data_IF_324379013315
#
_entry.id   IF_324379013315
#
_cell.length_a   1.000
_cell.length_b   1.000
_cell.length_c   1.000
_cell.angle_alpha   90.00
_cell.angle_beta   90.00
_cell.angle_gamma   90.00
#
_symmetry.space_group_name_H-M   'P 1'
#
loop_
_entity.id
_entity.type
_entity.pdbx_description
1 polymer ?
#
# COMPACT_ATOMS: atom_id res chain seq x y z
N UNK A 1 -9.67 -5.84 6.75
CA UNK A 1 -10.98 -4.51 7.87
C UNK A 1 -10.89 -4.76 8.70
N UNK A 2 -11.95 -4.07 9.40
CA UNK A 2 -12.12 -3.34 10.85
C UNK A 2 -14.27 -3.91 11.71
N UNK A 3 -14.28 -4.06 12.54
CA UNK A 3 -15.33 -4.99 12.98
C UNK A 3 -16.02 -3.78 13.71
N UNK A 4 -15.02 -3.11 14.60
CA UNK A 4 -15.76 -2.20 15.90
C UNK A 4 -16.42 -0.73 14.70
N UNK A 5 -17.30 0.06 15.22
CA UNK A 5 -17.84 0.82 14.59
C UNK A 5 -18.12 2.23 15.93
N UNK A 6 -18.74 2.91 15.37
CA UNK A 6 -18.71 4.66 16.18
C UNK A 6 -19.89 4.43 16.46
N UNK A 7 -21.24 3.64 15.51
CA UNK A 7 -22.52 3.59 16.21
C UNK A 7 -23.31 2.03 15.48
N UNK A 8 -23.69 2.18 14.46
CA UNK A 8 -24.63 0.47 13.98
C UNK A 8 -23.58 0.19 12.95
N UNK A 9 -22.48 1.09 11.96
CA UNK A 9 -21.83 0.80 11.13
C UNK A 9 -22.17 0.00 9.73
N UNK A 10 -23.55 0.31 9.68
CA UNK A 10 -24.02 -0.68 8.33
C UNK A 10 -22.56 -0.47 6.86
N UNK A 11 -22.48 1.13 6.66
CA UNK A 11 -21.20 1.30 6.01
C UNK A 11 -20.04 0.86 6.43
N UNK A 12 -19.63 1.27 7.62
CA UNK A 12 -18.62 1.64 8.68
C UNK A 12 -18.49 0.86 9.33
N UNK A 13 -18.30 -0.82 9.35
CA UNK A 13 -17.59 -1.68 8.11
C UNK A 13 -18.12 -3.06 8.10
N UNK A 14 -20.01 -2.83 8.28
CA UNK A 14 -20.24 -4.03 8.17
C UNK A 14 -20.36 -4.68 6.68
N UNK A 15 -20.41 -3.95 5.14
CA UNK A 15 -20.47 -4.01 4.27
C UNK A 15 -18.83 -4.58 3.92
N UNK A 16 -17.98 -3.84 4.14
CA UNK A 16 -16.67 -4.42 3.98
C UNK A 16 -16.17 -6.21 4.63
N UNK A 17 -16.93 -6.17 5.92
CA UNK A 17 -16.80 -7.50 6.11
C UNK A 17 -17.24 -8.34 5.91
N UNK A 18 -18.94 -8.40 5.32
CA UNK A 18 -19.58 -9.44 4.84
C UNK A 18 -19.01 -9.36 3.00
N UNK A 19 -18.24 -8.55 2.40
CA UNK A 19 -17.45 -8.70 1.60
C UNK A 19 -16.30 -10.01 1.63
N UNK A 20 -16.02 -9.48 2.77
CA UNK A 20 -14.72 -10.44 2.58
C UNK A 20 -14.79 -11.58 3.02
N UNK A 21 -15.95 -12.04 4.00
CA UNK A 21 -16.55 -13.63 4.09
C UNK A 21 -17.14 -14.09 2.72
N UNK A 22 -17.63 -13.58 1.67
CA UNK A 22 -17.76 -13.76 0.46
C UNK A 22 -16.57 -14.18 -0.36
N UNK A 23 -15.80 -13.02 -0.56
CA UNK A 23 -14.86 -13.40 -0.80
C UNK A 23 -13.66 -14.65 -0.77
N UNK A 24 -14.02 -15.07 0.69
CA UNK A 24 -12.96 -16.15 1.20
C UNK A 24 -14.29 -17.42 0.50
N UNK A 25 -15.15 -17.51 0.77
CA UNK A 25 -16.05 -18.81 -0.10
C UNK A 25 -15.91 -18.87 -1.23
N UNK A 26 -15.62 -17.68 -2.06
CA UNK A 26 -15.67 -17.82 -3.45
C UNK A 26 -13.75 -18.41 -3.70
N UNK A 27 -13.21 -17.91 -2.71
CA UNK A 27 -11.84 -18.41 -3.17
C UNK A 27 -11.18 -19.53 -2.46
N UNK A 28 -12.38 -20.27 -1.16
CA UNK A 28 -12.27 -21.56 -1.26
C UNK A 28 -12.57 -22.44 -2.23
N UNK A 29 -13.89 -22.04 -2.57
CA UNK A 29 -14.33 -23.14 -3.81
C UNK A 29 -13.40 -23.21 -5.12
N UNK A 30 -12.91 -22.20 -5.09
CA UNK A 30 -11.50 -22.27 -6.59
C UNK A 30 -9.87 -22.06 -6.00
N UNK A 31 -10.23 -22.86 -4.42
CA UNK A 31 -8.28 -23.54 -3.77
C UNK A 31 -7.65 -23.85 -5.09
N UNK A 32 -8.18 -24.71 -5.73
CA UNK A 32 -7.22 -25.60 -6.59
C UNK A 32 -6.34 -25.36 -7.97
N UNK A 33 -7.02 -23.14 -7.82
CA UNK A 33 -6.52 -22.43 -8.72
C UNK A 33 -5.28 -21.53 -8.16
N UNK A 34 -5.13 -21.65 -7.09
CA UNK A 34 -4.74 -20.94 -6.14
C UNK A 34 -3.28 -21.08 -5.71
N UNK A 35 -2.37 -20.07 -6.03
CA UNK A 35 -0.98 -20.64 -5.85
C UNK A 35 -0.65 -19.93 -4.37
N UNK A 36 -0.84 -18.80 -3.96
CA UNK A 36 -1.07 -17.56 -2.80
C UNK A 36 -2.47 -18.64 -1.75
N UNK A 37 -2.07 -18.31 -0.62
CA UNK A 37 -3.24 -18.92 0.33
C UNK A 37 -3.96 -17.32 0.75
N UNK A 38 -5.26 -17.22 0.98
CA UNK A 38 -5.65 -15.98 1.65
C UNK A 38 -5.86 -16.17 3.02
N UNK A 39 -5.36 -15.03 3.75
CA UNK A 39 -5.99 -14.54 5.13
C UNK A 39 -6.83 -13.48 5.34
N UNK A 40 -8.12 -13.68 5.66
CA UNK A 40 -8.90 -12.56 6.31
C UNK A 40 -8.39 -12.38 7.45
N UNK A 41 -8.56 -11.04 7.88
CA UNK A 41 -7.96 -10.23 9.51
C UNK A 41 -8.96 -9.02 9.40
N UNK A 42 -10.37 -9.09 10.83
CA UNK A 42 -11.16 -8.56 11.20
C UNK A 42 -10.64 -7.66 12.39
N UNK A 43 -10.32 -6.08 12.67
CA UNK A 43 -9.57 -5.74 13.27
C UNK A 43 -10.42 -5.01 14.25
N UNK A 44 -10.14 -5.30 15.69
CA UNK A 44 -10.74 -4.59 16.96
C UNK A 44 -9.62 -2.99 16.97
N UNK A 45 -10.59 -1.99 17.73
CA UNK A 45 -10.45 -0.53 18.00
C UNK A 45 -9.63 -0.05 16.97
N UNK A 46 -10.18 0.00 15.69
CA UNK A 46 -10.02 0.56 14.60
C UNK A 46 -11.08 2.05 14.83
N UNK A 47 -11.86 2.21 15.12
CA UNK A 47 -12.57 3.11 15.20
C UNK A 47 -12.11 3.87 15.97
N UNK A 48 -12.42 2.93 17.65
CA UNK A 48 -12.03 3.90 19.40
C UNK A 48 -10.69 3.59 19.61
N UNK A 49 -9.86 3.24 19.22
CA UNK A 49 -8.53 2.95 18.67
C UNK A 49 -7.40 3.46 18.29
N UNK A 50 -7.21 3.46 16.69
CA UNK A 50 -7.03 3.69 15.74
C UNK A 50 -6.15 2.42 15.40
N UNK A 51 -6.05 1.83 14.79
CA UNK A 51 -4.86 0.32 14.65
C UNK A 51 -4.57 -0.37 15.36
N UNK A 52 -5.09 -0.58 16.94
CA UNK A 52 -4.79 -1.34 17.95
C UNK A 52 -4.62 -2.69 17.19
N UNK A 53 -5.84 -3.53 16.37
CA UNK A 53 -5.71 -4.54 16.24
C UNK A 53 -4.49 -4.70 15.41
N UNK A 54 -4.96 -4.17 14.14
CA UNK A 54 -3.84 -4.21 13.15
C UNK A 54 -2.32 -4.15 13.47
N UNK A 55 -2.17 -3.38 14.41
CA UNK A 55 -1.03 -3.29 15.14
C UNK A 55 -0.50 -4.85 15.82
N UNK A 56 -1.25 -4.86 17.05
CA UNK A 56 -0.95 -6.35 17.85
C UNK A 56 -1.14 -7.44 17.07
N UNK A 57 -1.85 -7.34 15.65
CA UNK A 57 -1.21 -9.11 15.26
C UNK A 57 0.07 -8.65 14.15
N UNK A 58 0.12 -7.24 13.76
CA UNK A 58 2.04 -7.43 13.01
C UNK A 58 2.49 -8.00 14.23
N UNK A 59 2.70 -7.44 15.37
CA UNK A 59 3.39 -7.84 16.54
C UNK A 59 3.68 -8.98 16.96
N UNK A 60 2.39 -9.66 16.65
CA UNK A 60 2.45 -11.31 17.33
C UNK A 60 2.82 -11.79 15.89
N UNK A 61 2.32 -11.36 14.75
CA UNK A 61 2.91 -12.70 13.55
C UNK A 61 3.83 -12.18 12.86
N UNK A 62 4.89 -11.07 13.37
CA UNK A 62 6.15 -10.36 12.50
C UNK A 62 6.23 -11.52 11.98
N UNK A 63 7.19 -12.70 12.19
CA UNK A 63 8.44 -13.62 11.23
C UNK A 63 7.38 -13.71 10.32
N UNK A 64 5.51 -14.77 10.34
CA UNK A 64 5.07 -14.99 9.07
C UNK A 64 4.70 -13.89 8.52
N UNK A 65 4.56 -12.57 8.75
CA UNK A 65 3.83 -11.42 7.68
C UNK A 65 5.00 -11.08 6.82
N UNK A 66 6.31 -10.85 7.61
CA UNK A 66 7.80 -10.72 6.87
C UNK A 66 8.44 -11.98 5.56
N UNK A 67 8.27 -12.90 6.35
CA UNK A 67 8.83 -13.94 5.55
C UNK A 67 7.27 -14.55 4.14
N UNK A 68 6.13 -14.12 4.69
CA UNK A 68 5.14 -14.87 3.80
C UNK A 68 4.43 -13.83 3.07
N UNK A 69 3.72 -12.86 3.64
CA UNK A 69 3.08 -11.75 3.38
C UNK A 69 3.62 -11.36 2.09
N UNK A 70 2.70 -11.25 0.67
CA UNK A 70 3.11 -10.63 -0.15
C UNK A 70 2.40 -9.67 -0.39
N UNK A 71 1.36 -9.48 -0.02
CA UNK A 71 0.12 -8.18 -0.22
C UNK A 71 -1.11 -8.07 0.91
N UNK A 72 -1.64 -7.11 1.46
CA UNK A 72 -2.48 -6.50 1.74
C UNK A 72 -3.73 -5.48 1.00
N UNK A 73 -4.79 -5.96 1.23
CA UNK A 73 -6.12 -5.68 0.61
C UNK A 73 -6.81 -4.93 1.55
N UNK A 74 -7.29 -3.72 1.70
CA UNK A 74 -8.00 -3.08 2.87
C UNK A 74 -8.97 -3.19 1.79
N UNK A 75 -10.05 -3.57 3.24
CA UNK A 75 -11.60 -2.99 2.79
C UNK A 75 -12.05 -2.78 3.69
N UNK A 76 -12.77 -1.27 3.47
CA UNK A 76 -13.40 -0.54 3.76
C UNK A 76 -13.97 0.38 2.97
N UNK A 77 -15.57 1.09 3.72
CA UNK A 77 -16.42 1.89 3.03
C UNK A 77 -17.13 1.34 2.10
N UNK A 78 -17.14 0.21 1.32
CA UNK A 78 -17.66 -0.53 0.21
C UNK A 78 -19.55 -0.40 0.35
N UNK A 79 -19.86 -0.61 -1.03
CA UNK A 79 -21.24 -0.35 -1.16
C UNK A 79 -21.63 1.30 -0.48
N UNK A 80 -21.03 2.25 -0.72
CA UNK A 80 -22.09 3.71 -0.23
C UNK A 80 -23.34 4.12 -1.12
N UNK A 81 -24.32 3.96 -0.88
CA UNK A 81 -25.16 4.55 -1.62
C UNK A 81 -24.77 6.44 -2.05
N UNK A 82 -24.92 6.26 -3.82
CA UNK A 82 -24.78 7.68 -4.24
C UNK A 82 -23.42 7.56 -4.89
N UNK A 83 -22.26 6.53 -4.87
CA UNK A 83 -21.43 6.53 -5.45
C UNK A 83 -21.31 6.30 -6.65
N UNK A 84 -20.92 6.67 -7.80
CA UNK A 84 -20.91 6.59 -9.19
C UNK A 84 -19.84 5.84 -9.47
N UNK A 85 -19.40 5.80 -10.84
CA UNK A 85 -18.08 5.59 -11.37
C UNK A 85 -17.01 5.26 -11.38
N UNK A 86 -16.30 6.60 -10.11
CA UNK A 86 -15.18 7.11 -9.55
C UNK A 86 -14.93 6.13 -8.78
N UNK A 87 -13.85 5.17 -8.98
CA UNK A 87 -12.81 4.25 -8.30
C UNK A 87 -11.97 5.00 -7.85
N UNK A 88 -11.77 4.95 -6.75
CA UNK A 88 -10.27 5.33 -6.08
C UNK A 88 -9.62 4.05 -5.21
N UNK A 89 -8.08 3.91 -6.15
CA UNK A 89 -7.44 2.70 -5.65
C UNK A 89 -6.35 3.58 -5.25
N UNK A 90 -6.23 3.37 -3.76
CA UNK A 90 -4.99 4.06 -2.52
C UNK A 90 -4.07 2.92 -2.70
N UNK A 91 -3.35 3.12 -3.12
CA UNK A 91 -1.91 2.29 -3.39
C UNK A 91 -0.78 2.35 -2.92
N UNK A 92 0.25 1.69 -2.42
CA UNK A 92 1.57 1.75 -1.98
C UNK A 92 2.05 0.54 -2.50
N UNK A 93 2.16 -0.34 -4.03
CA UNK A 93 2.58 -1.71 -4.12
C UNK A 93 3.32 -1.17 -5.31
N UNK A 94 3.89 -2.72 -5.79
CA UNK A 94 4.86 -2.40 -6.97
C UNK A 94 3.75 -2.49 -8.63
N UNK A 95 2.35 -3.13 -7.73
CA UNK A 95 1.85 -3.77 -9.08
C UNK A 95 1.75 -3.35 -9.96
N UNK A 96 1.89 -1.44 -9.62
CA UNK A 96 1.49 -0.56 -11.12
C UNK A 96 0.30 0.08 -11.31
N UNK A 97 -0.33 1.24 -12.03
CA UNK A 97 -1.36 1.39 -12.67
C UNK A 97 -2.10 0.82 -13.52
N UNK A 98 -0.85 -0.02 -14.64
CA UNK A 98 -1.50 0.13 -15.79
C UNK A 98 -2.04 -1.76 -15.69
N UNK A 99 -1.60 -2.50 -14.66
CA UNK A 99 -2.03 -3.54 -14.28
C UNK A 99 -3.45 -3.39 -13.29
N UNK A 100 -3.29 -2.30 -12.11
CA UNK A 100 -4.73 -2.29 -11.94
C UNK A 100 -6.25 -1.80 -12.72
N UNK A 101 -5.33 -1.08 -13.46
CA UNK A 101 -6.15 -1.08 -14.92
C UNK A 101 -6.97 -1.54 -15.55
N UNK A 102 -5.76 -2.92 -15.77
CA UNK A 102 -5.94 -3.86 -17.03
C UNK A 102 -7.01 -4.69 -16.29
N UNK A 103 -7.02 -5.47 -14.35
CA UNK A 103 -7.69 -6.08 -14.03
C UNK A 103 -9.16 -5.59 -13.63
N UNK A 104 -9.36 -4.20 -13.15
CA UNK A 104 -10.22 -3.62 -12.88
C UNK A 104 -11.44 -3.47 -14.38
N UNK A 105 -11.02 -3.20 -15.79
CA UNK A 105 -11.43 -3.35 -16.40
C UNK A 105 -11.95 -4.50 -17.48
N UNK A 106 -11.40 -5.83 -16.47
CA UNK A 106 -12.28 -6.80 -16.76
C UNK A 106 -13.46 -6.90 -16.39
N UNK A 107 -13.76 -6.25 -15.12
CA UNK A 107 -15.07 -6.40 -14.80
C UNK A 107 -16.08 -5.14 -14.37
N UNK A 108 -15.08 -3.74 -14.76
CA UNK A 108 -15.92 -2.47 -14.60
C UNK A 108 -15.47 -2.00 -15.93
N UNK A 109 -15.39 -2.21 -17.02
CA UNK A 109 -14.83 -1.21 -18.35
C UNK A 109 -15.13 0.44 -18.45
N UNK A 110 -16.45 0.77 -17.58
CA UNK A 110 -16.79 1.96 -17.53
C UNK A 110 -15.94 2.99 -15.79
N UNK A 111 -15.23 2.08 -15.03
CA UNK A 111 -14.89 2.63 -13.98
C UNK A 111 -13.47 3.95 -14.87
N UNK A 112 -14.21 4.86 -13.53
CA UNK A 112 -13.07 6.08 -13.65
C UNK A 112 -12.19 6.04 -12.57
N UNK A 113 -10.98 5.56 -12.86
CA UNK A 113 -9.87 5.47 -12.01
C UNK A 113 -9.02 6.20 -11.47
N UNK A 114 -9.05 7.00 -10.31
CA UNK A 114 -8.10 7.57 -9.57
C UNK A 114 -7.43 6.83 -8.61
N UNK A 115 -6.02 7.21 -8.81
CA UNK A 115 -4.81 6.38 -8.03
C UNK A 115 -4.37 7.59 -7.27
N UNK A 116 -4.23 7.14 -6.36
CA UNK A 116 -3.00 7.78 -4.82
C UNK A 116 -2.56 7.07 -4.18
N UNK A 117 -1.74 7.90 -3.21
CA UNK A 117 -0.94 7.06 -1.78
C UNK A 117 -1.99 6.88 -0.69
N UNK A 118 -1.60 5.61 -0.72
CA UNK A 118 -2.54 4.83 0.60
C UNK A 118 -2.60 5.97 1.99
N UNK A 119 -3.20 6.04 2.74
CA UNK A 119 -3.06 7.30 3.88
C UNK A 119 -3.09 5.83 5.10
N UNK A 120 -2.64 6.15 5.67
CA UNK A 120 -2.74 5.68 7.26
C UNK A 120 -4.45 5.15 8.34
N UNK A 121 -5.50 5.56 7.20
CA UNK A 121 -6.97 5.69 7.89
C UNK A 121 -7.13 3.89 7.68
N UNK A 122 -6.48 3.37 7.24
CA UNK A 122 -6.74 1.96 6.05
C UNK A 122 -6.09 0.76 7.21
N UNK A 123 -6.14 0.53 8.28
CA UNK A 123 -5.51 -0.06 9.29
C UNK A 123 -4.01 -0.24 8.80
N UNK A 124 -3.09 0.43 8.12
CA UNK A 124 -1.89 0.08 7.58
C UNK A 124 -0.88 0.32 8.76
N UNK A 125 -0.71 -1.13 9.35
CA UNK A 125 0.06 -1.19 10.64
C UNK A 125 1.59 -2.23 10.10
N UNK A 126 1.43 -2.29 8.93
CA UNK A 126 2.27 -3.55 8.51
C UNK A 126 3.68 -3.37 7.41
N UNK A 127 3.87 -1.44 7.56
CA UNK A 127 5.02 -0.99 6.80
C UNK A 127 6.65 -1.69 6.97
N UNK A 128 6.20 -2.35 8.21
CA UNK A 128 7.68 -2.75 8.93
C UNK A 128 8.10 -4.33 8.27
N UNK A 129 6.91 -4.99 7.94
CA UNK A 129 6.77 -6.31 7.55
C UNK A 129 7.39 -6.25 6.06
N UNK A 130 7.70 -5.14 5.04
CA UNK A 130 7.99 -5.47 4.28
C UNK A 130 7.45 -5.54 2.88
N UNK A 131 6.11 -5.97 3.21
CA UNK A 131 5.03 -6.33 1.98
C UNK A 131 4.98 -5.11 0.82
N UNK A 132 5.23 -6.05 -0.31
CA UNK A 132 5.51 -5.50 -1.46
C UNK A 132 3.93 -4.74 -1.99
N UNK A 133 2.87 -5.50 -1.42
CA UNK A 133 1.63 -5.10 -2.05
C UNK A 133 0.84 -4.51 -1.37
N UNK A 134 0.36 -3.05 -1.26
CA UNK A 134 -1.05 -2.64 0.22
C UNK A 134 -1.82 -1.31 -0.96
N UNK A 135 -3.20 -2.49 -1.24
CA UNK A 135 -4.13 -2.01 -2.03
C UNK A 135 -5.43 -1.56 -1.09
N UNK A 136 -6.05 -0.75 -1.62
CA UNK A 136 -6.98 -0.10 -1.31
C UNK A 136 -8.36 0.40 -2.11
N UNK A 137 -9.35 0.00 -2.51
CA UNK A 137 -10.14 0.29 -3.55
C UNK A 137 -11.48 0.57 -3.01
N UNK A 138 -12.06 1.77 -3.85
CA UNK A 138 -13.59 1.70 -3.45
C UNK A 138 -14.30 2.45 -4.55
N UNK A 139 -15.31 2.81 -4.72
CA UNK A 139 -16.37 3.61 -5.19
C UNK A 139 -16.76 4.87 -4.60
N UNK A 140 -16.40 6.10 -5.27
CA UNK A 140 -16.69 6.97 -4.70
C UNK A 140 -17.83 7.95 -5.22
N UNK A 141 -18.65 9.01 -4.60
CA UNK A 141 -19.30 10.06 -5.10
C UNK A 141 -18.27 10.51 -5.67
N UNK A 142 -18.67 11.83 -6.52
CA UNK A 142 -17.90 12.59 -7.53
C UNK A 142 -17.54 13.62 -6.57
N UNK A 143 -16.60 14.20 -6.75
CA UNK A 143 -16.26 15.85 -5.33
C UNK A 143 -17.28 16.79 -5.69
N UNK A 144 -18.02 17.48 -6.92
CA UNK A 144 -18.93 17.93 -6.60
C UNK A 144 -20.41 17.47 -6.12
N UNK A 145 -20.42 15.96 -6.39
CA UNK A 145 -21.71 15.55 -4.89
C UNK A 145 -21.27 15.01 -3.88
N UNK A 146 -20.20 15.30 -3.35
CA UNK A 146 -20.09 14.72 -2.01
C UNK A 146 -21.19 15.58 -0.86
N UNK A 147 -21.57 14.96 0.19
CA UNK A 147 -22.57 15.75 1.12
C UNK A 147 -21.60 16.27 2.44
N UNK A 148 -20.64 15.92 2.22
CA UNK A 148 -19.91 16.86 3.42
C UNK A 148 -18.29 17.24 2.90
N UNK A 149 -17.82 17.87 3.44
CA UNK A 149 -16.36 18.70 3.20
C UNK A 149 -15.42 18.04 4.69
N UNK A 150 -16.32 16.77 5.65
CA UNK A 150 -15.66 16.10 6.42
C UNK A 150 -14.46 15.11 5.76
N UNK A 151 -13.58 15.19 6.68
CA UNK A 151 -12.34 13.86 5.72
C UNK A 151 -13.11 12.53 5.39
N UNK A 152 -13.05 12.04 4.88
CA UNK A 152 -13.42 10.40 4.63
C UNK A 152 -14.24 10.72 3.16
N UNK A 153 -14.98 9.61 3.35
CA UNK A 153 -15.86 9.27 2.13
C UNK A 153 -16.95 10.25 1.51
N UNK A 154 -17.13 11.43 1.96
CA UNK A 154 -17.63 12.55 1.69
C UNK A 154 -19.32 12.36 1.61
N UNK A 155 -20.12 11.29 2.31
CA UNK A 155 -21.12 11.40 2.79
C UNK A 155 -21.48 11.63 4.29
N UNK A 156 -22.53 12.35 4.47
CA UNK A 156 -23.00 12.74 5.95
C UNK A 156 -23.40 11.68 7.03
N UNK A 157 -23.46 10.64 6.43
CA UNK A 157 -23.94 9.73 7.53
C UNK A 157 -22.51 8.53 8.31
N UNK A 158 -21.37 9.28 7.17
CA UNK A 158 -20.19 8.63 7.87
C UNK A 158 -19.84 8.64 9.24
N UNK A 159 -19.66 7.92 10.30
CA UNK A 159 -19.08 8.23 11.67
C UNK A 159 -20.47 8.39 12.53
N UNK A 160 -21.59 8.43 12.13
CA UNK A 160 -23.03 9.10 12.73
C UNK A 160 -24.02 7.90 13.11
N UNK A 161 -25.01 8.05 13.94
CA UNK A 161 -26.03 7.65 14.30
C UNK A 161 -26.68 7.30 13.33
N UNK A 162 -26.90 7.59 11.72
CA UNK A 162 -27.03 7.59 10.64
C UNK A 162 -26.75 6.43 9.73
N UNK A 163 -25.74 6.00 10.24
CA UNK A 163 -24.98 4.89 9.35
C UNK A 163 -25.94 3.43 9.36
N UNK A 164 -27.35 3.66 8.80
CA UNK A 164 -27.71 2.36 8.52
C UNK A 164 -27.51 1.73 7.32
N UNK A 165 -28.82 0.71 7.15
CA UNK A 165 -28.93 -0.11 5.95
C UNK A 165 -29.08 -0.09 5.48
N UNK A 166 -30.06 1.55 5.05
CA UNK A 166 -30.83 2.32 4.12
C UNK A 166 -29.71 3.05 3.32
N UNK A 167 -28.47 3.39 4.22
CA UNK A 167 -27.36 3.95 3.17
C UNK A 167 -26.68 3.03 2.35
N UNK A 168 -26.86 1.65 2.01
CA UNK A 168 -26.13 0.71 1.63
C UNK A 168 -26.94 0.68 0.23
N UNK A 169 -26.14 0.76 -1.13
CA UNK A 169 -26.46 0.63 -2.36
C UNK A 169 -26.05 -1.19 -2.68
N UNK A 170 -26.56 -1.76 -2.62
CA UNK A 170 -26.17 -3.76 -3.20
C UNK A 170 -25.52 -3.41 -4.09
N UNK A 171 -25.97 -2.98 -4.97
CA UNK A 171 -25.27 -2.82 -6.77
C UNK A 171 -24.36 -2.62 -6.61
N UNK A 172 -23.90 -1.34 -5.77
CA UNK A 172 -22.97 -0.78 -5.79
C UNK A 172 -22.02 -1.89 -4.58
N UNK A 173 -22.14 -2.34 -4.02
CA UNK A 173 -21.40 -3.42 -3.08
C UNK A 173 -21.03 -4.78 -3.71
N UNK A 174 -21.79 -5.27 -4.94
CA UNK A 174 -21.45 -6.12 -5.79
C UNK A 174 -20.48 -5.56 -6.65
N UNK A 175 -20.09 -3.80 -7.21
CA UNK A 175 -19.96 -3.96 -8.46
C UNK A 175 -18.06 -3.59 -7.32
N UNK A 176 -18.75 -3.08 -6.43
CA UNK A 176 -16.99 -2.95 -5.31
C UNK A 176 -16.06 -4.14 -5.03
N UNK A 177 -17.43 -5.73 -5.09
CA UNK A 177 -16.95 -6.65 -4.60
C UNK A 177 -16.57 -7.54 -6.09
N UNK A 178 -16.79 -6.97 -6.78
CA UNK A 178 -16.33 -7.77 -8.44
C UNK A 178 -14.59 -6.98 -8.89
N UNK A 179 -14.11 -5.67 -8.55
CA UNK A 179 -13.02 -4.97 -8.49
C UNK A 179 -11.85 -5.83 -7.18
N UNK A 180 -12.08 -5.68 -6.32
CA UNK A 180 -11.61 -6.65 -5.04
C UNK A 180 -11.65 -7.93 -5.48
N UNK A 181 -12.55 -8.49 -5.92
CA UNK A 181 -12.65 -10.22 -6.33
C UNK A 181 -11.69 -10.09 -7.63
N UNK A 182 -11.59 -9.30 -8.87
CA UNK A 182 -10.57 -10.02 -9.18
C UNK A 182 -9.21 -9.45 -9.29
N UNK A 183 -8.78 -8.15 -8.43
CA UNK A 183 -7.69 -7.80 -7.72
C UNK A 183 -6.95 -9.26 -6.78
N UNK A 184 -7.77 -9.97 -6.15
CA UNK A 184 -7.96 -10.52 -5.26
C UNK A 184 -7.10 -12.08 -6.07
N UNK A 185 -8.36 -11.86 -6.68
CA UNK A 185 -7.70 -13.83 -8.00
C UNK A 185 -6.51 -13.61 -8.48
N UNK A 186 -6.30 -12.39 -9.21
CA UNK A 186 -5.54 -12.36 -9.70
C UNK A 186 -3.90 -12.39 -9.05
N UNK A 187 -3.98 -12.14 -7.93
CA UNK A 187 -2.61 -11.88 -6.69
C UNK A 187 -2.64 -13.08 -6.35
N UNK A 188 -3.77 -13.93 -6.19
CA UNK A 188 -3.66 -15.62 -5.55
C UNK A 188 -3.10 -16.50 -6.68
N UNK A 189 -3.41 -16.57 -7.71
CA UNK A 189 -3.56 -17.45 -8.78
C UNK A 189 -2.31 -17.23 -9.57
N UNK A 190 -1.58 -16.40 -9.69
CA UNK A 190 -0.55 -16.34 -10.75
C UNK A 190 0.62 -16.56 -9.48
N UNK A 191 1.49 -17.30 -9.77
CA UNK A 191 3.12 -17.32 -9.48
C UNK A 191 3.92 -16.19 -9.57
N UNK A 192 4.10 -15.53 -10.51
CA UNK A 192 4.62 -14.52 -10.86
C UNK A 192 4.17 -13.55 -10.21
N UNK A 193 4.57 -12.35 -9.48
CA UNK A 193 3.94 -11.35 -9.03
C UNK A 193 4.25 -10.25 -10.27
N UNK A 194 2.61 -9.33 -10.24
CA UNK A 194 2.97 -8.13 -10.84
C UNK A 194 3.76 -7.11 -10.50
N UNK A 195 4.86 -6.67 -11.04
CA UNK A 195 5.92 -5.41 -11.19
C UNK A 195 5.92 -4.22 -12.20
N UNK A 196 5.83 -3.08 -11.47
CA UNK A 196 6.36 -1.91 -12.60
C UNK A 196 7.58 -0.95 -11.48
N UNK A 197 8.45 -1.13 -11.32
CA UNK A 197 9.27 -0.71 -10.55
C UNK A 197 9.76 0.88 -11.06
N UNK A 198 9.48 1.35 -12.28
CA UNK A 198 9.48 2.62 -12.99
C UNK A 198 8.19 3.08 -12.76
N UNK A 199 6.93 2.34 -12.98
CA UNK A 199 5.58 3.35 -12.21
C UNK A 199 5.66 3.44 -10.96
N UNK A 200 6.08 3.13 -10.06
CA UNK A 200 6.33 3.25 -8.97
C UNK A 200 7.23 4.61 -8.16
N UNK A 201 8.25 4.61 -9.02
CA UNK A 201 9.29 5.09 -8.82
C UNK A 201 8.58 6.82 -9.45
N UNK A 202 8.48 6.75 -10.37
CA UNK A 202 7.29 8.04 -11.04
C UNK A 202 6.45 8.45 -10.37
N UNK A 203 5.51 7.73 -9.00
CA UNK A 203 4.96 8.46 -8.01
C UNK A 203 5.63 9.54 -7.15
N UNK A 204 7.15 9.23 -7.14
CA UNK A 204 8.39 10.01 -6.10
C UNK A 204 9.08 11.57 -6.94
N UNK A 205 9.05 11.61 -8.50
CA UNK A 205 9.33 12.51 -9.14
C UNK A 205 8.55 14.21 -8.80
N UNK A 206 7.38 13.92 -8.15
CA UNK A 206 6.65 15.24 -7.83
C UNK A 206 6.98 15.80 -6.61
N UNK A 207 8.08 14.53 -6.17
CA UNK A 207 8.33 15.48 -4.37
C UNK A 207 9.73 15.81 -4.55
N UNK A 208 10.60 15.32 -5.73
CA UNK A 208 12.12 15.74 -6.23
C UNK A 208 11.52 17.40 -6.86
N UNK A 209 10.76 17.43 -7.64
CA UNK A 209 10.28 18.68 -8.32
C UNK A 209 9.82 19.92 -7.23
N UNK A 210 9.54 20.14 -6.18
CA UNK A 210 9.35 20.32 -4.90
C UNK A 210 10.63 20.59 -4.21
N UNK A 211 11.93 19.92 -4.21
CA UNK A 211 12.86 19.70 -3.94
C UNK A 211 13.79 20.88 -4.42
N UNK A 212 13.66 21.35 -5.46
CA UNK A 212 14.59 22.39 -6.45
C UNK A 212 14.11 23.81 -6.26
N UNK A 213 14.43 24.49 -4.81
CA UNK A 213 14.09 25.74 -4.53
C UNK A 213 15.40 26.30 -4.26
N UNK A 214 16.65 25.57 -3.72
CA UNK A 214 17.78 25.77 -3.11
C UNK A 214 18.81 24.98 -4.20
N UNK A 215 20.13 25.42 -3.46
CA UNK A 215 20.80 24.25 -4.72
C UNK A 215 21.76 23.13 -3.44
N UNK A 216 21.19 23.58 -1.86
CA UNK A 216 21.19 22.41 -1.45
C UNK A 216 20.22 21.09 -1.52
N UNK A 217 19.14 21.57 -1.87
CA UNK A 217 17.48 20.84 -1.68
C UNK A 217 17.52 20.02 -2.95
N UNK A 218 18.25 20.54 -4.02
CA UNK A 218 18.19 20.23 -5.41
C UNK A 218 19.37 19.14 -5.63
N UNK A 219 20.61 19.47 -4.75
CA UNK A 219 21.93 18.26 -4.71
C UNK A 219 21.44 16.97 -4.07
N UNK A 220 20.52 17.31 -2.91
CA UNK A 220 19.97 15.95 -1.86
C UNK A 220 18.84 15.45 -2.81
N UNK A 221 18.35 16.13 -3.67
CA UNK A 221 17.29 15.02 -4.43
C UNK A 221 17.87 14.84 -5.98
N UNK A 222 19.07 15.25 -6.36
CA UNK A 222 19.86 14.85 -7.66
C UNK A 222 20.55 13.14 -7.10
N UNK A 223 20.92 12.98 -5.80
CA UNK A 223 21.63 12.07 -5.40
C UNK A 223 20.68 11.15 -4.76
N UNK A 224 19.56 11.62 -4.29
CA UNK A 224 18.29 10.28 -4.27
C UNK A 224 18.18 9.92 -5.87
N UNK A 225 17.60 10.71 -6.39
CA UNK A 225 17.48 10.27 -7.79
C UNK A 225 18.18 9.28 -8.40
N UNK A 226 19.30 9.72 -8.69
CA UNK A 226 20.42 8.56 -9.05
C UNK A 226 20.84 7.34 -8.57
N UNK A 227 20.56 6.92 -7.01
CA UNK A 227 20.40 6.05 -6.11
C UNK A 227 19.20 5.34 -6.94
N UNK A 228 18.09 5.89 -6.92
CA UNK A 228 16.47 5.13 -7.10
C UNK A 228 16.86 4.73 -8.46
N UNK A 229 17.29 5.51 -9.48
CA UNK A 229 17.52 5.16 -10.41
C UNK A 229 19.05 3.87 -11.26
N UNK A 230 19.89 3.90 -10.02
CA UNK A 230 20.53 2.53 -10.04
C UNK A 230 19.81 1.63 -9.66
N UNK A 231 18.99 1.80 -8.18
CA UNK A 231 18.20 0.49 -8.05
C UNK A 231 17.01 0.02 -9.35
N UNK A 232 16.14 1.09 -10.03
CA UNK A 232 15.45 0.40 -10.84
C UNK A 232 16.14 -0.04 -12.14
N UNK A 233 17.55 0.75 -12.51
CA UNK A 233 18.22 -0.02 -13.84
C UNK A 233 19.05 -1.22 -13.55
N UNK A 234 19.08 -1.83 -12.05
CA UNK A 234 19.26 -3.46 -11.40
C UNK A 234 18.45 -4.05 -11.69
N UNK A 235 17.06 -3.61 -11.11
CA UNK A 235 15.82 -4.63 -11.16
C UNK A 235 15.72 -5.05 -12.35
N UNK A 236 16.01 -4.06 -13.66
CA UNK A 236 15.41 -4.25 -14.88
C UNK A 236 16.40 -5.42 -15.86
N UNK A 237 17.75 -5.19 -15.24
CA UNK A 237 18.96 -6.00 -15.63
C UNK A 237 18.46 -7.68 -14.98
N UNK A 238 18.40 -7.08 -14.15
CA UNK A 238 17.77 -8.83 -13.57
C UNK A 238 16.65 -10.08 -14.16
N UNK A 239 15.84 -8.71 -14.33
CA UNK A 239 14.25 -9.33 -14.74
C UNK A 239 14.87 -9.64 -16.42
N UNK A 240 15.32 -9.05 -16.96
CA UNK A 240 15.82 -9.19 -18.16
C UNK A 240 16.98 -10.29 -18.80
N UNK A 241 17.77 -10.48 -17.39
CA UNK A 241 18.65 -11.70 -17.70
C UNK A 241 17.85 -13.44 -17.46
N UNK A 242 16.98 -13.40 -16.32
CA UNK A 242 15.95 -14.09 -15.50
C UNK A 242 14.57 -14.24 -16.81
N UNK A 243 14.39 -13.41 -17.65
CA UNK A 243 13.19 -13.38 -18.28
C UNK A 243 11.72 -14.37 -17.58
N UNK A 244 11.43 -15.61 -18.07
CA UNK A 244 10.33 -15.58 -17.47
C UNK A 244 10.59 -17.25 -16.48
N UNK A 245 11.82 -17.54 -16.65
CA UNK A 245 11.97 -18.96 -16.03
C UNK A 245 12.23 -18.96 -14.45
N UNK A 246 12.55 -17.45 -14.00
CA UNK A 246 12.99 -17.41 -12.80
C UNK A 246 12.23 -16.73 -11.78
N UNK A 247 10.99 -16.97 -11.69
CA UNK A 247 10.01 -16.86 -10.68
C UNK A 247 9.73 -16.82 -9.36
N UNK A 248 10.94 -17.54 -8.86
CA UNK A 248 10.96 -17.55 -6.91
C UNK A 248 12.12 -16.04 -7.10
N UNK A 249 13.03 -16.03 -7.90
CA UNK A 249 14.45 -14.72 -7.77
C UNK A 249 13.83 -13.35 -7.90
N UNK A 250 12.09 -13.48 -8.78
CA UNK A 250 11.64 -12.30 -9.47
C UNK A 250 10.80 -11.90 -8.11
N UNK A 251 9.92 -12.83 -7.75
CA UNK A 251 9.49 -12.84 -6.17
C UNK A 251 9.83 -11.98 -4.81
N UNK A 252 10.93 -12.55 -4.79
CA UNK A 252 12.05 -12.04 -3.97
C UNK A 252 12.44 -10.88 -4.40
N UNK A 253 12.68 -10.55 -5.46
CA UNK A 253 13.41 -8.96 -5.81
C UNK A 253 11.69 -8.32 -5.74
N UNK A 254 10.46 -8.22 -5.62
CA UNK A 254 9.40 -7.90 -5.61
C UNK A 254 9.26 -7.28 -4.04
N UNK A 255 9.36 -8.49 -3.53
CA UNK A 255 9.46 -7.69 -2.03
C UNK A 255 10.36 -7.71 -1.46
N UNK A 256 11.90 -7.44 -1.32
CA UNK A 256 12.99 -6.94 -1.11
C UNK A 256 12.58 -5.01 -1.72
N UNK A 257 12.75 -5.04 -2.73
CA UNK A 257 12.36 -3.62 -3.29
C UNK A 257 11.33 -2.74 -3.11
N UNK A 258 9.95 -3.41 -3.10
CA UNK A 258 8.78 -3.09 -2.42
C UNK A 258 8.60 -2.80 -1.22
N UNK A 259 9.01 -3.39 -0.51
CA UNK A 259 9.21 -3.45 1.19
C UNK A 259 9.88 -2.24 1.77
N UNK A 260 11.16 -1.79 0.49
CA UNK A 260 11.84 -0.55 0.85
C UNK A 260 11.09 0.48 0.38
N UNK A 261 10.70 0.55 -0.78
CA UNK A 261 9.64 1.86 -0.75
C UNK A 261 8.66 1.77 -0.50
N UNK A 262 7.88 0.58 -0.03
CA UNK A 262 6.40 1.36 0.74
C UNK A 262 7.08 2.12 1.89
N UNK A 263 8.22 1.59 2.99
CA UNK A 263 8.46 2.50 4.27
C UNK A 263 9.05 3.35 3.61
N UNK A 264 9.89 3.87 2.72
CA UNK A 264 10.34 5.25 2.65
C UNK A 264 9.35 6.58 1.90
N UNK A 265 8.02 5.77 1.19
CA UNK A 265 7.09 6.53 1.41
C UNK A 265 5.85 7.24 2.08
N UNK A 266 6.00 5.49 3.84
CA UNK A 266 4.97 5.71 4.22
C UNK A 266 5.04 5.81 5.88
N UNK A 267 6.50 5.31 6.47
CA UNK A 267 6.99 5.17 7.61
C UNK A 267 8.45 5.63 7.95
N UNK A 268 8.18 6.85 9.16
CA UNK A 268 9.63 6.77 9.70
C UNK A 268 9.96 6.21 10.90
N UNK A 269 9.31 5.89 11.28
CA UNK A 269 8.99 4.72 12.68
C UNK A 269 10.16 3.72 12.10
N UNK A 270 10.48 2.51 12.87
CA UNK A 270 11.91 1.40 12.93
C UNK A 270 10.85 0.34 12.19
N UNK A 271 11.21 -0.62 11.43
CA UNK A 271 10.60 -1.74 11.16
C UNK A 271 9.26 -2.29 12.71
N UNK A 272 9.81 -2.36 13.30
CA UNK A 272 9.18 -2.71 14.54
C UNK A 272 8.32 -2.03 15.36
N UNK A 273 8.02 -0.68 15.08
CA UNK A 273 7.52 0.54 15.76
C UNK A 273 6.39 0.88 14.96
N UNK A 274 5.41 1.08 15.34
CA UNK A 274 4.26 1.82 14.55
C UNK A 274 4.00 3.45 14.82
N UNK A 275 4.43 3.61 13.58
CA UNK A 275 4.12 4.89 13.88
C UNK A 275 3.24 6.00 13.94
N UNK A 276 3.24 6.56 15.14
CA UNK A 276 1.88 7.21 14.88
C UNK A 276 0.74 8.58 14.58
N UNK A 277 2.20 9.01 13.61
CA UNK A 277 1.55 10.14 12.40
C UNK A 277 0.90 9.19 11.78
N UNK A 278 0.44 10.32 10.33
CA UNK A 278 -0.60 10.04 9.26
C UNK A 278 0.12 9.75 8.19
N UNK A 279 0.69 8.28 8.71
CA UNK A 279 1.83 7.75 7.61
C UNK A 279 2.82 8.62 6.43
N UNK A 280 3.44 9.80 6.96
CA UNK A 280 4.34 10.62 6.55
C UNK A 280 5.77 9.69 6.67
N UNK A 281 6.09 8.91 5.76
CA UNK A 281 7.56 8.56 4.82
C UNK A 281 8.63 9.54 5.01
N UNK A 282 9.78 9.27 5.24
CA UNK A 282 10.85 9.92 4.64
C UNK A 282 10.57 11.11 3.45
N UNK A 283 10.08 10.61 2.35
CA UNK A 283 10.07 11.48 1.44
C UNK A 283 9.20 12.55 1.52
N UNK A 284 7.74 12.36 2.19
CA UNK A 284 6.76 13.58 2.48
C UNK A 284 7.19 14.24 3.14
N UNK A 285 8.15 14.32 4.24
CA UNK A 285 8.74 14.68 5.37
C UNK A 285 10.08 15.54 4.42
N UNK A 286 10.95 15.28 4.05
CA UNK A 286 12.46 15.65 2.87
C UNK A 286 10.93 16.74 2.44
N UNK A 287 10.17 16.62 1.44
CA UNK A 287 9.65 17.80 0.65
C UNK A 287 8.80 18.66 1.92
N UNK A 288 8.30 18.57 3.12
CA UNK A 288 7.88 19.28 3.78
C UNK A 288 8.98 20.09 4.59
N UNK A 289 10.14 19.71 4.92
CA UNK A 289 10.78 20.74 5.59
C UNK A 289 11.91 21.66 4.61
N UNK A 290 11.59 21.35 3.12
CA UNK A 290 12.34 22.15 2.09
C UNK A 290 11.14 23.38 1.73
N UNK A 291 10.42 23.29 2.36
CA UNK A 291 8.96 24.72 2.06
C UNK A 291 9.83 25.60 2.92
N UNK A 292 9.28 27.05 1.87
CA UNK A 292 10.06 28.14 2.94
C UNK A 292 8.99 28.13 3.94
N UNK A 293 9.26 28.65 5.31
CA UNK A 293 8.27 29.45 6.00
C UNK A 293 7.50 29.97 5.78
N UNK A 294 6.46 30.16 6.62
CA UNK A 294 5.83 31.72 6.95
C UNK A 294 6.84 32.64 7.43
N UNK A 295 6.64 33.95 6.68
CA UNK A 295 7.19 35.19 7.40
C UNK A 295 7.37 35.36 8.94
N UNK A 296 6.33 35.02 9.57
CA UNK A 296 6.23 34.73 10.73
C UNK A 296 6.16 34.12 11.61
N UNK A 297 7.02 32.82 11.29
CA UNK A 297 7.90 31.86 11.84
C UNK A 297 8.64 32.05 12.76
N UNK A 298 8.57 31.31 14.45
CA UNK A 298 9.75 31.87 15.11
C UNK A 298 11.12 31.48 14.40
N UNK A 299 11.74 32.13 15.00
CA UNK A 299 13.21 32.37 14.08
C UNK A 299 13.81 30.83 14.41
N UNK A 300 13.96 29.78 15.43
CA UNK A 300 14.08 28.24 15.73
C UNK A 300 13.69 27.39 14.98
N UNK A 301 12.11 27.80 14.46
CA UNK A 301 11.92 26.71 13.19
C UNK A 301 12.44 26.31 11.93
N UNK A 302 13.51 27.25 11.64
CA UNK A 302 14.30 27.42 9.96
C UNK A 302 15.33 26.19 11.28
N UNK A 303 15.87 25.76 11.88
CA UNK A 303 16.68 25.15 12.32
C UNK A 303 15.98 23.41 12.83
N UNK A 304 14.98 22.98 13.00
CA UNK A 304 13.80 22.23 12.83
C UNK A 304 13.56 21.83 11.73
N UNK A 305 13.57 22.78 10.76
CA UNK A 305 13.04 22.13 9.27
C UNK A 305 14.92 21.53 8.50
N UNK A 306 15.55 22.69 8.84
CA UNK A 306 16.71 21.59 8.36
C UNK A 306 17.23 20.48 8.83
N UNK A 307 17.14 20.46 10.40
CA UNK A 307 17.59 19.14 10.84
C UNK A 307 16.60 17.82 10.20
N UNK A 308 15.20 18.03 10.07
CA UNK A 308 14.66 17.49 9.86
C UNK A 308 14.56 17.04 8.14
N UNK A 309 15.36 17.92 7.40
CA UNK A 309 15.46 17.74 5.89
C UNK A 309 16.98 16.88 6.00
N UNK A 310 17.91 17.34 6.81
CA UNK A 310 19.40 16.56 6.51
C UNK A 310 18.56 15.01 7.18
N UNK A 311 17.89 14.30 7.90
CA UNK A 311 17.83 13.09 8.40
C UNK A 311 17.06 12.45 7.35
N UNK A 312 16.11 13.08 7.27
CA UNK A 312 14.86 12.78 6.31
C UNK A 312 16.10 12.28 5.02
N UNK A 313 16.97 12.90 4.29
CA UNK A 313 18.09 13.04 2.83
C UNK A 313 18.60 11.70 3.58
N UNK A 314 19.22 11.66 4.59
CA UNK A 314 20.45 10.27 4.96
C UNK A 314 19.73 9.33 4.96
N UNK A 315 17.97 9.26 5.65
CA UNK A 315 17.55 8.17 5.63
C UNK A 315 17.20 7.67 4.26
N UNK A 316 16.95 8.83 3.27
CA UNK A 316 16.77 7.92 1.68
C UNK A 316 17.73 7.46 1.16
N UNK A 317 19.20 8.21 1.36
CA UNK A 317 19.99 8.16 0.74
C UNK A 317 20.63 6.66 1.44
N UNK A 318 20.49 6.20 2.73
CA UNK A 318 21.27 5.28 3.09
C UNK A 318 20.48 3.72 3.09
N UNK A 319 18.94 3.89 2.89
CA UNK A 319 18.09 2.67 2.76
C UNK A 319 17.83 2.70 0.95
N UNK A 320 18.76 3.47 0.35
CA UNK A 320 18.93 2.86 -1.20
C UNK A 320 19.63 2.32 -1.39
N UNK A 321 20.67 2.82 -0.81
CA UNK A 321 22.09 2.28 -0.81
C UNK A 321 22.73 0.88 -0.78
N UNK A 322 21.19 0.89 1.16
CA UNK A 322 21.57 -0.54 1.71
C UNK A 322 20.65 -1.51 0.33
N UNK A 323 19.90 -1.59 -0.04
CA UNK A 323 18.63 -1.91 -0.91
C UNK A 323 19.61 -2.69 -2.43
N UNK A 324 20.17 -1.61 -2.74
CA UNK A 324 21.71 -1.36 -3.80
C UNK A 324 22.36 -3.14 -3.62
N UNK A 325 23.28 -2.75 -2.01
CA UNK A 325 23.84 -3.61 -1.48
C UNK A 325 23.19 -5.20 -1.39
N UNK A 326 22.10 -5.24 -1.21
CA UNK A 326 20.98 -6.76 -0.93
C UNK A 326 20.87 -7.36 -1.93
N UNK A 327 20.50 -6.15 -3.09
CA UNK A 327 20.39 -6.73 -4.30
C UNK A 327 21.35 -7.67 -4.79
N UNK A 328 22.41 -6.76 -5.18
CA UNK A 328 24.03 -7.44 -5.57
C UNK A 328 24.46 -8.63 -4.45
N UNK A 329 24.43 -8.79 -3.17
CA UNK A 329 24.22 -10.18 -2.68
C UNK A 329 23.83 -11.42 -2.93
N UNK A 330 22.40 -10.70 -3.01
CA UNK A 330 21.46 -11.41 -2.67
C UNK A 330 21.31 -12.51 -4.58
N UNK A 331 21.36 -11.64 -5.39
CA UNK A 331 21.23 -12.40 -7.05
C UNK A 331 22.26 -12.03 -7.71
N UNK A 332 23.90 -11.73 -6.92
CA UNK A 332 24.74 -12.46 -8.14
C UNK A 332 25.39 -13.82 -7.45
N UNK A 333 24.91 -13.97 -6.17
CA UNK A 333 25.36 -15.46 -6.02
C UNK A 333 24.35 -16.40 -6.09
N UNK A 334 23.56 -16.46 -7.01
CA UNK A 334 22.52 -17.02 -8.12
C UNK A 334 22.95 -18.41 -8.83
N UNK A 335 24.36 -18.91 -8.54
CA UNK A 335 25.22 -19.90 -9.71
C UNK A 335 25.11 -20.63 -8.34
N UNK A 336 25.08 -21.05 -6.53
CA UNK A 336 26.22 -21.64 -5.49
C UNK A 336 24.72 -22.06 -4.86
N UNK A 337 23.79 -21.75 -4.90
CA UNK A 337 22.86 -22.09 -3.37
C UNK A 337 21.56 -22.38 -3.90
N UNK A 338 22.09 -23.90 -4.67
CA UNK A 338 20.88 -25.19 -4.88
C UNK A 338 20.82 -26.19 -3.18
N UNK A 339 19.67 -26.00 -2.45
CA UNK A 339 19.92 -26.56 -1.58
C UNK A 339 19.15 -26.51 -0.18
N UNK A 340 18.04 -26.45 -0.21
CA UNK A 340 16.83 -26.39 0.98
C UNK A 340 15.51 -26.75 0.16
N UNK A 341 14.70 -27.28 -0.84
CA UNK A 341 13.29 -27.39 -0.67
C UNK A 341 12.64 -27.33 0.03
N UNK A 342 12.21 -26.77 1.08
CA UNK A 342 11.31 -25.95 2.16
C UNK A 342 10.04 -26.79 1.33
N UNK A 343 9.34 -28.00 1.30
CA UNK A 343 8.04 -28.06 0.57
C UNK A 343 6.98 -27.07 1.95
N UNK A 344 6.70 -25.92 0.84
CA UNK A 344 5.16 -25.28 1.61
C UNK A 344 4.17 -25.87 1.66
N UNK A 345 3.27 -26.10 3.06
CA UNK A 345 2.17 -26.61 3.42
C UNK A 345 1.28 -25.58 2.58
N UNK A 346 0.86 -26.15 1.67
CA UNK A 346 -0.22 -25.72 1.04
C UNK A 346 -1.64 -26.22 1.95
N UNK A 347 -2.07 -25.23 2.57
CA UNK A 347 -3.27 -25.48 3.48
C UNK A 347 -4.05 -23.96 3.51
N UNK A 348 -5.10 -23.45 3.42
CA UNK A 348 -6.07 -22.15 3.71
C UNK A 348 -6.43 -22.75 4.87
N UNK A 349 -5.74 -21.89 5.65
CA UNK A 349 -6.63 -21.50 7.35
C UNK A 349 -7.78 -20.45 7.52
N UNK A 350 -8.60 -20.75 8.10
CA UNK A 350 -9.50 -19.67 7.82
C UNK A 350 -9.98 -19.14 9.39
#
# INVERSE_FOLDING_TARGET
GHYDTWYRGAFDNCTANALALELARYMKEHQDEMFYSLRIAWWPGHSNGRYMGSTWYCDHHWDELEEHCIAHLNLDLLGSKGADHTLAIRTAGLEGEEWLKEQVRKVDPAAEMMFGRIGRGADQSLWGAEIPYHINPRYEAKKERKQSDAPGPGVYWWHTIDDTFDKIDLDGLLRDGRVVGVLLYELLSKEKLPADYRGYAKTWLPYFETLKNSEEHEQAADEIETLLKEVLDRCETLEHIWGTEKIEEHNRLCRLVGGVFSRLMHSTGSAYEQDTSFAYGPLQLLKASAKALPENSPADWSLFYQTTFVRQRNRMVTELRKLLKEIDLEFRNGSDRFGSSRNCDRRMEI
#
